data_IF_380325622578
#
_entry.id   IF_380325622578
#
_cell.length_a   1.000
_cell.length_b   1.000
_cell.length_c   1.000
_cell.angle_alpha   90.00
_cell.angle_beta   90.00
_cell.angle_gamma   90.00
#
_symmetry.space_group_name_H-M   'P 1'
#
loop_
_entity.id
_entity.type
_entity.pdbx_description
1 polymer ?
#
# COMPACT_ATOMS: atom_id res chain seq x y z
N UNK A 1 1.98 11.72 -16.61
CA UNK A 1 0.63 11.19 -15.03
C UNK A 1 1.91 12.01 -14.20
N UNK A 2 1.72 13.68 -13.80
CA UNK A 2 2.13 14.61 -13.37
C UNK A 2 1.35 14.24 -11.68
N UNK A 3 2.42 13.38 -11.29
CA UNK A 3 2.16 13.35 -9.68
C UNK A 3 2.85 14.31 -9.04
N UNK A 4 2.46 16.07 -8.39
CA UNK A 4 2.86 16.64 -8.07
C UNK A 4 2.98 16.17 -6.31
N UNK A 5 4.53 16.49 -5.99
CA UNK A 5 4.84 15.81 -5.07
C UNK A 5 4.21 17.08 -3.38
N UNK A 6 3.78 18.00 -3.84
CA UNK A 6 3.57 19.14 -3.10
C UNK A 6 2.74 18.38 -1.43
N UNK A 7 2.56 19.27 -0.47
CA UNK A 7 1.96 18.95 0.58
C UNK A 7 0.93 18.99 0.63
N UNK A 8 0.03 20.04 -0.60
CA UNK A 8 -1.41 20.05 -0.89
C UNK A 8 -1.99 18.70 -1.42
N UNK A 9 -0.99 18.06 -2.40
CA UNK A 9 -1.38 16.67 -2.72
C UNK A 9 -1.09 15.44 -1.89
N UNK A 10 -0.23 15.44 -1.37
CA UNK A 10 -0.29 14.21 -0.13
C UNK A 10 -1.67 14.49 0.95
N UNK A 11 -1.92 15.72 1.15
CA UNK A 11 -3.13 15.66 2.17
C UNK A 11 -4.32 15.38 1.22
N UNK A 12 -4.29 15.87 0.38
CA UNK A 12 -5.69 14.76 -0.90
C UNK A 12 -5.17 13.55 -0.92
N UNK A 13 -4.65 12.89 -1.19
CA UNK A 13 -4.16 11.38 -0.75
C UNK A 13 -4.88 10.52 0.24
N UNK A 14 -4.29 11.48 1.50
CA UNK A 14 -4.49 11.13 2.90
C UNK A 14 -6.39 10.98 3.26
N UNK A 15 -6.16 12.25 2.37
CA UNK A 15 -8.03 12.62 2.70
C UNK A 15 -9.04 11.89 1.85
N UNK A 16 -8.57 11.00 0.37
CA UNK A 16 -9.26 10.10 -0.38
C UNK A 16 -8.75 8.93 0.42
N UNK A 17 -8.02 8.38 1.05
CA UNK A 17 -8.25 6.86 1.87
C UNK A 17 -9.05 7.06 2.94
N UNK A 18 -9.31 7.91 3.88
CA UNK A 18 -10.25 8.22 4.76
C UNK A 18 -11.20 7.85 4.30
N UNK A 19 -11.57 9.22 3.09
CA UNK A 19 -13.38 8.98 2.92
C UNK A 19 -13.81 7.26 2.27
N UNK A 20 -12.52 7.08 1.24
CA UNK A 20 -12.88 6.10 0.87
C UNK A 20 -13.22 4.66 2.35
N UNK A 21 -12.31 4.87 2.69
CA UNK A 21 -12.53 4.09 4.13
C UNK A 21 -13.96 4.51 4.89
N UNK A 22 -14.27 5.51 5.23
CA UNK A 22 -15.73 5.74 6.18
C UNK A 22 -16.73 5.45 5.10
N UNK A 23 -17.07 5.39 3.60
CA UNK A 23 -18.25 5.35 2.71
C UNK A 23 -18.11 3.86 2.75
N UNK A 24 -17.16 3.36 2.52
CA UNK A 24 -17.39 1.58 2.43
C UNK A 24 -16.85 0.61 3.14
N UNK A 25 -16.86 1.61 5.01
CA UNK A 25 -16.56 0.81 5.84
C UNK A 25 -15.47 -0.05 5.95
N UNK A 26 -14.50 0.30 5.12
CA UNK A 26 -13.78 -1.25 5.10
C UNK A 26 -12.58 -0.80 4.19
N UNK A 27 -11.41 -1.42 4.41
CA UNK A 27 -9.85 -0.90 3.92
C UNK A 27 -10.44 -1.30 2.23
N UNK A 28 -10.74 -2.20 1.71
CA UNK A 28 -10.99 -3.23 0.61
C UNK A 28 -11.93 -4.47 0.68
N UNK A 29 -12.82 -4.72 -0.58
CA UNK A 29 -13.68 -5.71 -0.61
C UNK A 29 -13.90 -6.77 -0.83
N UNK A 30 -12.39 -7.47 -1.18
CA UNK A 30 -12.10 -8.64 -1.46
C UNK A 30 -12.44 -9.73 -0.89
N UNK A 31 -12.32 -10.97 -1.04
CA UNK A 31 -12.92 -12.14 0.34
C UNK A 31 -11.18 -12.51 0.54
N UNK A 32 -10.14 -11.61 0.90
CA UNK A 32 -8.70 -12.07 1.52
C UNK A 32 -8.82 -11.86 3.05
N UNK A 33 -9.64 -11.06 4.28
CA UNK A 33 -9.59 -11.05 5.00
C UNK A 33 -9.10 -12.11 5.96
N UNK A 34 -9.46 -13.46 5.92
CA UNK A 34 -9.46 -14.72 6.11
C UNK A 34 -7.73 -14.75 6.44
N UNK A 35 -7.32 -14.89 5.05
CA UNK A 35 -5.65 -14.75 5.01
C UNK A 35 -5.02 -13.63 5.17
N UNK A 36 -5.22 -12.61 5.66
CA UNK A 36 -4.61 -11.05 6.28
C UNK A 36 -4.01 -11.94 7.55
N UNK A 37 -5.95 -12.26 8.02
CA UNK A 37 -5.83 -12.46 9.37
C UNK A 37 -4.93 -13.18 10.22
N UNK A 38 -5.15 -14.48 9.13
CA UNK A 38 -4.55 -15.73 9.44
C UNK A 38 -2.49 -15.25 8.98
N UNK A 39 -2.16 -14.50 8.33
CA UNK A 39 -0.72 -14.11 8.20
C UNK A 39 -0.25 -14.67 7.54
N UNK A 40 -0.85 -15.24 6.60
CA UNK A 40 -0.31 -16.06 5.46
C UNK A 40 -0.25 -15.23 3.87
N UNK A 41 -0.39 -14.05 4.11
CA UNK A 41 -0.64 -13.10 2.49
C UNK A 41 0.78 -12.33 2.74
N UNK A 42 0.46 -12.66 1.16
CA UNK A 42 1.10 -10.74 0.72
C UNK A 42 0.77 -10.00 -0.27
N UNK A 43 0.73 -8.74 0.29
CA UNK A 43 0.26 -7.48 -0.02
C UNK A 43 0.71 -6.71 -1.31
N UNK A 44 0.45 -6.63 -2.42
CA UNK A 44 1.18 -5.29 -3.00
C UNK A 44 0.41 -3.96 -3.51
N UNK A 45 0.92 -2.76 -3.10
CA UNK A 45 0.03 -1.46 -3.60
C UNK A 45 1.33 -1.01 -5.00
N UNK A 46 0.74 -0.52 -5.96
CA UNK A 46 1.29 0.12 -6.96
C UNK A 46 0.77 1.45 -7.12
N UNK A 47 1.84 1.94 -7.22
CA UNK A 47 1.44 3.61 -7.16
C UNK A 47 1.18 4.14 -5.34
N UNK A 48 1.83 3.20 -4.74
CA UNK A 48 1.21 3.77 -3.45
C UNK A 48 1.47 4.82 -2.98
N UNK A 49 2.12 6.05 -3.08
CA UNK A 49 2.47 7.67 -3.48
C UNK A 49 2.66 7.42 -1.70
N UNK A 50 1.93 8.28 -0.65
CA UNK A 50 1.89 8.71 0.86
C UNK A 50 2.32 6.79 1.34
N UNK A 51 1.75 6.02 0.91
CA UNK A 51 1.62 4.52 1.61
C UNK A 51 0.42 4.53 2.72
N UNK A 52 -0.24 5.42 2.71
CA UNK A 52 -1.65 5.67 3.84
C UNK A 52 -2.06 4.36 4.03
N UNK A 53 -2.50 3.88 2.95
CA UNK A 53 -3.47 2.67 2.78
C UNK A 53 -3.18 1.19 3.45
N UNK A 54 -1.32 0.99 2.94
CA UNK A 54 -0.67 0.39 3.57
C UNK A 54 -0.13 0.14 5.20
N UNK A 55 -0.11 1.50 5.18
CA UNK A 55 -0.10 1.60 6.96
C UNK A 55 -0.86 1.28 7.60
N UNK A 56 -1.97 1.91 7.28
CA UNK A 56 -3.44 1.27 7.75
C UNK A 56 -3.43 -0.13 8.11
N UNK A 57 -3.36 -0.77 7.09
CA UNK A 57 -3.10 -2.14 6.76
C UNK A 57 -2.77 -3.10 7.44
N UNK A 58 -1.01 -2.69 7.50
CA UNK A 58 0.11 -3.06 8.11
C UNK A 58 -0.13 -3.19 9.38
N UNK A 59 -0.52 -2.26 10.37
CA UNK A 59 -0.86 -2.25 11.34
C UNK A 59 -2.20 -3.12 11.49
N UNK A 60 -3.10 -2.96 11.13
CA UNK A 60 -4.37 -3.65 11.73
C UNK A 60 -4.33 -5.62 11.18
N UNK A 61 -3.54 -5.54 10.18
CA UNK A 61 -2.84 -7.05 9.92
C UNK A 61 -1.39 -7.46 9.99
N UNK A 62 -0.85 -7.60 11.43
CA UNK A 62 0.50 -7.59 11.78
C UNK A 62 0.65 -9.26 10.91
N UNK A 63 -0.03 -10.30 10.87
CA UNK A 63 1.04 -11.25 10.78
C UNK A 63 1.52 -11.43 9.35
N UNK A 64 0.59 -10.49 8.22
CA UNK A 64 0.64 -10.17 6.85
C UNK A 64 1.35 -9.32 6.19
N UNK A 65 2.38 -9.52 4.87
CA UNK A 65 3.28 -9.11 4.43
C UNK A 65 3.21 -7.93 3.34
N UNK A 66 3.42 -6.44 3.33
CA UNK A 66 3.15 -5.74 2.65
C UNK A 66 4.16 -5.23 1.98
N UNK A 67 3.69 -4.77 0.84
CA UNK A 67 4.87 -4.15 -0.18
C UNK A 67 4.04 -3.02 -0.94
N UNK A 68 4.87 -1.39 -1.17
CA UNK A 68 4.46 -0.74 -1.50
C UNK A 68 5.71 -0.23 -2.79
N UNK A 69 5.09 0.05 -3.58
CA UNK A 69 5.75 0.63 -4.85
C UNK A 69 5.23 1.76 -6.07
N UNK A 70 6.16 2.71 -5.48
CA UNK A 70 5.88 3.93 -6.51
C UNK A 70 7.90 4.33 -6.82
N UNK A 71 6.86 5.18 -7.73
CA UNK A 71 8.02 5.38 -8.77
C UNK A 71 8.84 7.20 -8.08
N UNK A 72 8.16 7.65 -7.02
CA UNK A 72 8.51 8.67 -6.07
C UNK A 72 8.69 8.48 -4.69
N UNK A 73 9.89 8.17 -3.64
CA UNK A 73 9.69 8.05 -2.71
C UNK A 73 9.04 8.93 -1.36
N UNK A 74 8.03 9.03 -1.84
CA UNK A 74 6.88 9.70 -0.93
C UNK A 74 6.72 9.14 0.32
N UNK A 75 6.58 7.75 0.22
CA UNK A 75 6.02 7.05 1.32
C UNK A 75 7.45 7.32 2.44
N UNK A 76 6.48 6.76 3.78
CA UNK A 76 7.38 6.97 4.83
C UNK A 76 9.22 6.12 5.01
N UNK A 77 10.26 6.19 4.97
CA UNK A 77 11.19 5.96 4.75
C UNK A 77 11.54 5.12 6.78
N UNK A 78 11.59 6.00 7.35
CA UNK A 78 12.24 5.48 8.96
C UNK A 78 11.28 5.15 10.00
N UNK A 79 10.09 5.48 9.63
CA UNK A 79 9.15 5.33 10.47
C UNK A 79 7.73 4.43 9.97
N UNK A 80 7.70 3.39 10.23
CA UNK A 80 6.38 2.15 9.31
C UNK A 80 6.59 0.72 10.03
N UNK A 81 5.40 0.11 10.14
CA UNK A 81 5.76 -1.15 10.53
C UNK A 81 6.58 -2.38 10.00
N UNK A 82 7.14 -3.02 10.58
CA UNK A 82 7.93 -4.14 10.66
C UNK A 82 7.55 -5.46 9.14
N UNK A 83 6.33 -5.36 8.64
CA UNK A 83 6.01 -6.30 7.90
C UNK A 83 5.30 -5.74 6.96
N UNK A 84 6.24 -4.34 7.06
CA UNK A 84 5.34 -2.82 5.59
C UNK A 84 7.10 -2.73 5.18
N UNK A 85 7.22 -2.92 3.96
CA UNK A 85 8.52 -2.29 2.94
C UNK A 85 8.09 -1.69 1.94
N UNK A 86 8.60 -0.33 1.63
CA UNK A 86 8.33 0.69 0.38
C UNK A 86 9.86 0.61 -0.57
N UNK A 87 9.33 0.38 -1.98
CA UNK A 87 10.60 0.52 -2.80
C UNK A 87 10.09 1.30 -3.79
N UNK A 88 11.16 2.28 -3.94
CA UNK A 88 11.12 3.14 -5.15
C UNK A 88 11.69 2.28 -6.49
N UNK A 89 10.56 2.50 -7.42
CA UNK A 89 10.72 1.31 -8.53
C UNK A 89 9.94 2.32 -9.73
N UNK A 90 10.36 2.58 -11.19
CA UNK A 90 9.45 2.70 -11.99
C UNK A 90 9.17 0.96 -12.55
N UNK A 91 7.23 1.00 -12.38
CA UNK A 91 6.71 0.09 -12.69
C UNK A 91 6.59 -0.12 -14.61
N UNK A 92 7.02 0.38 -15.20
CA UNK A 92 7.41 0.42 -16.35
C UNK A 92 8.15 -0.52 -17.00
N UNK A 93 9.29 -0.74 -16.12
CA UNK A 93 10.48 -1.14 -16.09
C UNK A 93 9.59 -2.64 -15.05
N UNK A 94 10.18 -3.91 -15.59
CA UNK A 94 9.44 -5.25 -14.81
C UNK A 94 9.92 -4.78 -13.10
N UNK A 95 8.51 -5.41 -12.70
CA UNK A 95 8.59 -5.11 -10.89
C UNK A 95 9.58 -6.18 -10.18
N UNK A 96 10.37 -5.90 -9.62
CA UNK A 96 11.56 -5.99 -8.68
C UNK A 96 11.15 -7.44 -7.77
N UNK A 97 10.01 -8.12 -8.14
CA UNK A 97 9.49 -9.42 -7.48
C UNK A 97 9.29 -10.60 -8.57
N UNK A 98 9.18 -11.70 -8.16
CA UNK A 98 9.49 -13.07 -8.73
C UNK A 98 7.50 -12.97 -8.99
N UNK A 99 7.34 -13.58 -10.27
CA UNK A 99 5.71 -14.04 -10.86
C UNK A 99 5.54 -14.66 -9.65
N UNK A 100 3.92 -14.24 -9.36
CA UNK A 100 3.40 -15.24 -7.99
C UNK A 100 3.28 -14.90 -6.94
N UNK A 101 4.42 -13.71 -7.06
CA UNK A 101 4.98 -13.09 -5.66
C UNK A 101 3.81 -13.20 -4.31
N UNK A 102 2.78 -12.69 -5.22
CA UNK A 102 1.42 -11.63 -4.24
C UNK A 102 0.06 -12.26 -4.51
N UNK A 103 -0.31 -12.30 -3.08
CA UNK A 103 -2.13 -13.01 -2.95
C UNK A 103 -2.83 -11.90 -3.36
N UNK A 104 -2.35 -10.38 -2.71
CA UNK A 104 -3.46 -9.63 -3.22
C UNK A 104 -2.95 -8.42 -4.19
N UNK A 105 -2.95 -7.78 -4.91
CA UNK A 105 -2.69 -6.34 -5.35
C UNK A 105 -3.70 -5.13 -5.86
N UNK A 106 -3.21 -4.00 -5.08
CA UNK A 106 -3.98 -3.09 -5.18
C UNK A 106 -3.49 -2.20 -6.20
N UNK A 107 -4.18 -1.04 -6.74
CA UNK A 107 -3.79 0.18 -7.87
C UNK A 107 -4.38 1.24 -7.55
#
# INVERSE_FOLDING_TARGET
>A
YYLSTDVDSIDRLHMYHFFKRYIFQGNFSSPIEDKLIKGECKVLDIGCGAGTWLLDLANEYENSYFFGVDIKPIFPQEIKPNNLEFIEADITNRLPFHDNAFDFTHV
#
